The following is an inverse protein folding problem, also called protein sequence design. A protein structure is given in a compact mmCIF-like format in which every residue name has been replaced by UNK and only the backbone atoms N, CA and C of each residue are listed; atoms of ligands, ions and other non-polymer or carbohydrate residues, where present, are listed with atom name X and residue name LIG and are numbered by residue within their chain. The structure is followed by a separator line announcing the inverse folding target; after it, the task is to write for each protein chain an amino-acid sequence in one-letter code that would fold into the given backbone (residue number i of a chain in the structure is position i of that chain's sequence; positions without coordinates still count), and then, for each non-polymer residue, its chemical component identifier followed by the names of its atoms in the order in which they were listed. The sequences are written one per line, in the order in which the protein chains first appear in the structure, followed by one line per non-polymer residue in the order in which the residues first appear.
data_IF_809736043721
#
_entry.id   IF_809736043721
#
_cell.length_a   1.000
_cell.length_b   1.000
_cell.length_c   1.000
_cell.angle_alpha   90.00
_cell.angle_beta   90.00
_cell.angle_gamma   90.00
#
_symmetry.space_group_name_H-M   'P 1'
#
loop_
_entity.id
_entity.type
_entity.pdbx_description
1 polymer ?
#
# COMPACT_ATOMS: atom_id res chain seq x y z
N UNK A 1 -10.70 23.98 -17.16
CA UNK A 1 -9.36 24.19 -17.16
C UNK A 1 -8.78 23.32 -15.82
N UNK A 2 -7.50 22.66 -16.05
CA UNK A 2 -6.98 21.54 -15.28
C UNK A 2 -5.98 22.62 -13.90
N UNK A 3 -6.52 22.25 -13.20
CA UNK A 3 -5.57 23.04 -11.76
C UNK A 3 -4.25 21.72 -11.18
N UNK A 4 -3.54 21.84 -12.03
CA UNK A 4 -2.25 20.90 -11.50
C UNK A 4 -1.81 21.51 -10.30
N UNK A 5 -2.03 20.88 -8.83
CA UNK A 5 -1.85 21.25 -7.34
C UNK A 5 -0.54 20.89 -7.51
N UNK A 6 0.92 21.78 -7.71
CA UNK A 6 2.15 21.74 -7.37
C UNK A 6 2.27 21.40 -5.54
N UNK A 7 2.50 20.28 -5.62
CA UNK A 7 3.21 20.12 -4.08
C UNK A 7 4.13 21.07 -3.47
N UNK A 8 4.14 22.32 -3.27
CA UNK A 8 5.21 23.24 -2.90
C UNK A 8 6.22 22.39 -1.70
N UNK A 9 7.35 21.65 -1.97
CA UNK A 9 8.05 21.43 -0.97
C UNK A 9 8.99 22.24 0.15
N UNK A 10 8.59 22.09 0.94
CA UNK A 10 9.38 23.20 1.72
C UNK A 10 10.44 22.20 2.32
N UNK A 11 11.23 22.09 2.57
CA UNK A 11 13.08 21.37 2.62
C UNK A 11 12.85 20.94 3.94
N UNK A 12 11.97 19.84 4.57
CA UNK A 12 13.04 19.57 6.22
C UNK A 12 13.42 17.84 5.71
N UNK A 13 14.87 18.33 6.14
CA UNK A 13 15.62 17.44 6.32
C UNK A 13 15.68 16.27 6.93
N UNK A 14 14.97 15.07 5.96
CA UNK A 14 14.46 13.99 7.23
C UNK A 14 15.71 13.48 7.89
N UNK A 15 15.65 13.00 9.06
CA UNK A 15 16.98 12.44 9.51
C UNK A 15 16.72 10.54 8.92
N UNK A 16 18.17 10.24 8.31
CA UNK A 16 18.76 8.70 7.63
C UNK A 16 17.93 8.00 9.27
N UNK A 17 17.42 6.97 8.62
CA UNK A 17 16.82 6.43 10.12
C UNK A 17 17.41 4.94 9.25
N UNK A 18 19.19 4.58 9.95
CA UNK A 18 20.29 3.81 10.49
C UNK A 18 18.85 1.95 10.51
N UNK A 19 19.48 0.93 10.01
CA UNK A 19 19.21 0.15 10.02
C UNK A 19 19.26 -0.64 11.21
N UNK A 20 18.61 -0.82 12.03
CA UNK A 20 19.10 -1.48 13.75
C UNK A 20 18.91 -2.91 13.45
N UNK A 21 19.63 -3.65 13.62
CA UNK A 21 19.06 -5.35 14.20
C UNK A 21 19.40 -5.74 15.34
N UNK A 22 18.34 -5.63 15.52
CA UNK A 22 18.69 -5.94 17.67
C UNK A 22 17.75 -6.94 17.42
N UNK A 23 17.83 -7.35 18.60
CA UNK A 23 16.94 -8.93 18.28
C UNK A 23 15.44 -8.92 19.08
N UNK A 24 14.96 -8.46 18.26
CA UNK A 24 13.03 -8.31 18.97
C UNK A 24 12.51 -7.45 17.64
N UNK A 25 11.76 -8.45 16.91
CA UNK A 25 11.22 -8.65 15.21
C UNK A 25 10.36 -7.18 15.67
N UNK A 26 10.45 -5.97 14.70
CA UNK A 26 9.45 -4.49 15.62
C UNK A 26 8.83 -4.71 14.40
N UNK A 27 7.57 -4.24 14.94
CA UNK A 27 6.44 -4.43 13.94
C UNK A 27 6.04 -3.73 12.89
N UNK A 28 5.34 -3.81 11.82
CA UNK A 28 5.31 -3.30 10.53
C UNK A 28 5.04 -1.82 10.53
N UNK A 29 3.97 -2.24 11.50
CA UNK A 29 3.33 -0.93 11.36
C UNK A 29 4.51 0.04 12.29
N UNK A 30 5.41 -0.04 13.42
CA UNK A 30 6.49 0.67 13.87
C UNK A 30 7.40 1.05 12.77
N UNK A 31 7.50 0.23 11.46
CA UNK A 31 8.40 0.46 10.64
C UNK A 31 8.20 1.14 9.92
N UNK A 32 7.02 1.54 9.83
CA UNK A 32 5.81 2.03 8.52
C UNK A 32 5.74 3.53 9.26
N UNK A 33 5.99 3.89 10.32
CA UNK A 33 6.02 5.15 11.30
C UNK A 33 4.30 4.91 11.21
N UNK A 34 3.41 4.59 11.31
CA UNK A 34 2.10 4.15 11.19
C UNK A 34 1.73 5.58 11.65
N UNK A 35 0.45 6.48 11.43
CA UNK A 35 -0.61 7.78 12.51
C UNK A 35 -1.50 7.62 11.99
N UNK A 36 -1.96 7.80 13.31
CA UNK A 36 -3.64 7.85 12.96
C UNK A 36 -4.40 9.03 11.98
N UNK A 37 -5.78 7.87 11.37
CA UNK A 37 -6.68 8.72 9.74
C UNK A 37 -6.06 7.84 8.58
N UNK A 38 -6.44 8.51 7.89
CA UNK A 38 -6.59 8.09 6.44
C UNK A 38 -4.70 7.08 6.12
N UNK A 39 -4.83 5.94 5.65
CA UNK A 39 -3.61 5.58 4.91
C UNK A 39 -4.21 4.92 4.00
N UNK A 40 -3.30 5.20 2.72
CA UNK A 40 -3.65 4.24 1.51
C UNK A 40 -2.78 3.61 1.16
N UNK A 41 -2.95 2.42 0.63
CA UNK A 41 -1.91 1.12 0.43
C UNK A 41 -2.32 1.19 -1.14
N UNK A 42 -1.56 1.29 -2.13
CA UNK A 42 -1.57 1.22 -3.46
C UNK A 42 -0.23 0.00 -3.93
N UNK A 43 0.23 -0.34 -5.62
CA UNK A 43 1.17 -0.99 -5.72
C UNK A 43 0.20 -2.50 -5.66
N UNK A 44 1.11 -3.25 -5.62
CA UNK A 44 1.11 -5.21 -5.67
C UNK A 44 1.86 -5.97 -4.99
N UNK A 45 1.61 -7.22 -5.17
CA UNK A 45 2.23 -7.74 -4.38
C UNK A 45 2.08 -8.16 -2.87
N UNK A 46 0.90 -8.41 -2.49
CA UNK A 46 1.00 -7.95 -0.71
C UNK A 46 0.19 -7.22 -0.35
N UNK A 47 -0.44 -6.22 -0.80
CA UNK A 47 -1.84 -5.16 -0.07
C UNK A 47 -2.88 -5.84 0.95
N UNK A 48 -3.41 -6.70 0.51
CA UNK A 48 -4.26 -7.24 1.50
C UNK A 48 -3.79 -7.92 2.21
N UNK A 49 -1.95 -8.63 2.85
CA UNK A 49 -2.04 -9.07 3.64
C UNK A 49 -1.26 -8.26 4.88
N UNK A 50 -0.73 -7.00 4.00
CA UNK A 50 -0.46 -5.70 4.83
C UNK A 50 -1.47 -5.42 5.40
N UNK A 51 -3.11 -4.69 4.75
CA UNK A 51 -4.02 -4.22 5.45
C UNK A 51 -4.63 -4.65 6.51
N UNK A 52 -4.46 -6.36 6.20
CA UNK A 52 -4.43 -7.64 7.76
C UNK A 52 -3.58 -7.42 8.78
N UNK A 53 -1.87 -7.49 8.92
CA UNK A 53 -1.07 -7.08 9.46
C UNK A 53 -1.46 -5.68 10.61
N UNK A 54 -1.28 -4.81 9.49
CA UNK A 54 -1.85 -3.96 9.96
C UNK A 54 -2.58 -3.64 11.15
N UNK A 55 -4.01 -4.02 10.93
CA UNK A 55 -5.23 -4.36 11.42
C UNK A 55 -5.02 -5.26 12.98
N UNK A 56 -4.05 -6.52 13.01
CA UNK A 56 -3.62 -6.62 14.24
C UNK A 56 -2.30 -6.43 14.78
N UNK A 57 -1.68 -5.53 14.24
CA UNK A 57 -0.58 -4.66 15.16
C UNK A 57 -1.07 -3.55 15.61
N UNK A 58 -1.70 -2.83 15.12
CA UNK A 58 -2.38 -1.10 15.71
C UNK A 58 -2.84 -1.47 16.61
N UNK A 59 -2.73 -0.70 17.74
CA UNK A 59 -3.52 -0.27 19.19
C UNK A 59 -3.97 0.53 18.80
N UNK A 60 -5.28 0.50 18.82
CA UNK A 60 -6.70 1.11 18.66
C UNK A 60 -7.84 0.54 17.68
N UNK A 61 -8.87 1.46 17.22
CA UNK A 61 -9.76 1.21 16.48
C UNK A 61 -9.41 1.32 15.08
N UNK A 62 -9.70 0.28 14.17
CA UNK A 62 -9.31 0.13 12.46
C UNK A 62 -10.67 -0.28 11.67
N UNK A 63 -10.36 0.48 10.99
CA UNK A 63 -11.49 0.48 9.71
C UNK A 63 -10.49 -0.30 8.64
N UNK A 64 -10.37 -1.44 8.02
CA UNK A 64 -10.20 -2.06 6.95
C UNK A 64 -11.33 -1.53 5.61
N UNK A 65 -11.06 -1.05 4.17
CA UNK A 65 -11.86 -0.85 3.32
C UNK A 65 -11.06 -0.53 2.16
N UNK A 66 -11.74 -0.26 0.90
CA UNK A 66 -11.30 0.22 -0.21
C UNK A 66 -11.94 1.30 -0.84
N UNK A 67 -10.84 2.09 -1.73
CA UNK A 67 -11.55 2.90 -3.19
C UNK A 67 -12.13 2.28 -3.92
N UNK A 68 -11.90 1.27 -4.37
CA UNK A 68 -11.71 0.46 -5.76
C UNK A 68 -12.44 -0.49 -5.32
N UNK A 69 -11.41 -2.00 -5.83
CA UNK A 69 -12.56 -3.17 -4.88
C UNK A 69 -11.82 -4.02 -4.26
N UNK A 70 -12.31 -4.86 -3.33
CA UNK A 70 -11.60 -6.06 -2.36
C UNK A 70 -12.33 -6.92 -2.22
N UNK A 71 -12.04 -8.25 -1.58
CA UNK A 71 -12.79 -9.07 -0.77
C UNK A 71 -13.17 -8.51 0.28
N UNK A 72 -14.27 -8.77 0.95
CA UNK A 72 -13.99 -8.93 2.62
C UNK A 72 -13.40 -10.04 3.07
N UNK A 73 -12.27 -9.34 4.47
CA UNK A 73 -11.51 -9.71 5.01
C UNK A 73 -12.12 -10.90 5.97
N UNK A 74 -12.04 -12.29 5.77
CA UNK A 74 -12.37 -13.29 6.66
C UNK A 74 -11.91 -13.35 7.81
N UNK A 75 -12.97 -13.40 8.95
CA UNK A 75 -13.06 -13.19 10.19
C UNK A 75 -12.86 -11.85 10.96
N UNK A 76 -12.73 -10.74 10.41
CA UNK A 76 -12.98 -9.80 10.59
C UNK A 76 -14.54 -9.56 10.11
N UNK A 77 -15.46 -8.76 10.79
CA UNK A 77 -16.52 -8.05 11.06
C UNK A 77 -16.79 -6.95 10.34
N UNK A 78 -18.08 -7.06 8.75
CA UNK A 78 -18.12 -6.53 7.59
C UNK A 78 -19.21 -5.86 8.16
N UNK A 79 -19.27 -4.51 7.82
CA UNK A 79 -20.77 -3.52 8.33
C UNK A 79 -20.49 -2.57 6.32
N UNK A 80 -21.80 -2.78 6.44
CA UNK A 80 -22.36 -2.03 5.10
C UNK A 80 -23.40 -1.26 5.67
N UNK A 81 -23.24 0.23 5.86
CA UNK A 81 -23.74 1.28 6.60
C UNK A 81 -23.49 2.63 6.08
N UNK A 82 -24.29 3.17 5.77
CA UNK A 82 -24.62 5.12 5.67
C UNK A 82 -24.26 5.95 6.83
N UNK A 83 -24.83 5.24 7.85
CA UNK A 83 -25.33 5.67 9.30
C UNK A 83 -23.57 5.83 10.12
N UNK A 84 -22.98 6.89 10.53
CA UNK A 84 -21.81 6.78 11.51
C UNK A 84 -22.06 6.24 12.91
N UNK A 85 -23.20 6.45 13.19
CA UNK A 85 -23.45 5.84 14.64
C UNK A 85 -23.66 4.00 14.49
N UNK A 86 -23.96 3.57 13.50
CA UNK A 86 -23.71 2.07 13.62
C UNK A 86 -22.09 2.11 13.56
N UNK A 87 -21.33 2.88 12.59
CA UNK A 87 -20.14 2.74 12.72
C UNK A 87 -19.30 2.91 14.14
N UNK A 88 -19.79 3.44 15.02
CA UNK A 88 -19.22 3.88 16.23
C UNK A 88 -19.61 2.52 17.09
N UNK A 89 -20.77 2.15 17.02
CA UNK A 89 -21.09 1.03 17.69
C UNK A 89 -20.65 -0.24 17.63
N UNK A 90 -19.83 -0.68 16.49
CA UNK A 90 -19.53 -1.33 15.49
C UNK A 90 -18.09 -1.63 16.15
N UNK A 91 -17.39 0.15 16.25
CA UNK A 91 -15.97 0.10 16.87
C UNK A 91 -15.89 -0.44 18.49
N UNK A 92 -16.78 -0.24 18.78
CA UNK A 92 -17.21 -0.23 20.33
C UNK A 92 -17.24 -1.57 20.44
N UNK A 93 -17.93 -2.50 19.67
CA UNK A 93 -17.84 -4.03 19.81
C UNK A 93 -16.85 -4.62 19.78
N UNK A 94 -16.09 -4.12 18.45
CA UNK A 94 -14.73 -4.75 17.55
C UNK A 94 -14.14 -4.08 17.02
N UNK A 95 -12.63 -4.43 18.08
CA UNK A 95 -11.62 -2.92 17.64
C UNK A 95 -11.34 -3.12 16.24
N UNK A 96 -11.43 -3.71 15.44
CA UNK A 96 -11.35 -4.12 13.72
C UNK A 96 -12.56 -4.29 13.28
N UNK A 97 -13.04 -3.28 11.79
CA UNK A 97 -13.98 -4.19 10.87
C UNK A 97 -13.58 -3.74 9.14
N UNK A 98 -14.59 -4.35 8.59
CA UNK A 98 -14.01 -3.92 7.86
C UNK A 98 -15.33 -3.06 7.07
N UNK A 99 -15.40 -2.47 5.99
CA UNK A 99 -16.30 -1.29 5.24
C UNK A 99 -16.09 -1.34 3.94
N UNK A 100 -17.62 -1.41 3.28
CA UNK A 100 -17.37 -1.20 1.60
C UNK A 100 -19.08 -1.40 1.46
N UNK A 101 -19.40 -0.88 0.22
CA UNK A 101 -20.88 -1.38 -0.32
C UNK A 101 -20.16 -2.35 -1.22
N UNK A 102 -21.10 -3.68 -1.10
CA UNK A 102 -21.27 -4.74 -1.64
C UNK A 102 -21.43 -4.63 -3.43
N UNK A 103 -20.64 -5.15 -3.95
CA UNK A 103 -20.27 -5.60 -5.28
C UNK A 103 -20.65 -6.77 -6.11
N UNK A 104 -20.32 -6.95 -7.56
CA UNK A 104 -20.35 -7.45 -8.16
C UNK A 104 -19.22 -8.97 -7.54
N UNK A 105 -19.68 -10.18 -7.81
CA UNK A 105 -18.84 -11.41 -7.36
C UNK A 105 -18.29 -11.03 -6.00
N UNK A 106 -18.99 -11.09 -5.62
CA UNK A 106 -18.86 -11.04 -3.99
C UNK A 106 -17.79 -10.30 -3.30
N UNK A 107 -17.09 -8.71 -4.14
CA UNK A 107 -16.37 -7.79 -3.85
C UNK A 107 -17.38 -6.72 -3.38
N UNK A 108 -16.44 -5.63 -2.37
CA UNK A 108 -16.67 -4.55 -2.23
C UNK A 108 -15.93 -3.19 -3.07
N UNK A 109 -16.80 -2.71 -2.87
CA UNK A 109 -16.33 -0.95 -3.71
C UNK A 109 -16.22 -0.40 -2.36
N UNK A 110 -15.95 0.99 -2.57
CA UNK A 110 -15.91 2.28 -1.58
C UNK A 110 -17.17 2.16 -0.76
N UNK A 111 -16.83 2.82 0.71
CA UNK A 111 -18.25 2.32 2.07
C UNK A 111 -18.77 3.82 1.07
N UNK A 112 -20.02 3.63 1.61
CA UNK A 112 -20.95 4.88 1.22
C UNK A 112 -20.11 6.39 2.53
N UNK A 113 -19.86 5.84 3.58
CA UNK A 113 -19.29 7.43 3.92
C UNK A 113 -18.22 7.75 3.65
N UNK A 114 -17.95 9.42 3.53
CA UNK A 114 -16.69 9.83 3.32
C UNK A 114 -15.65 9.18 3.95
N UNK A 115 -14.51 9.10 3.36
CA UNK A 115 -13.49 8.49 4.16
C UNK A 115 -12.65 9.86 5.60
N UNK A 116 -12.92 10.93 5.75
CA UNK A 116 -12.94 12.33 6.56
C UNK A 116 -13.74 11.70 7.19
N UNK A 117 -15.21 11.37 7.04
CA UNK A 117 -16.13 11.18 7.93
C UNK A 117 -15.78 9.58 8.94
N UNK A 118 -15.22 8.64 8.33
CA UNK A 118 -14.68 7.30 9.05
C UNK A 118 -13.55 7.68 9.96
N UNK A 119 -12.69 8.64 8.80
CA UNK A 119 -11.22 8.46 9.75
C UNK A 119 -11.85 9.64 11.23
N UNK A 120 -12.84 10.08 11.56
CA UNK A 120 -12.78 10.66 12.71
C UNK A 120 -14.42 9.59 13.92
N UNK A 121 -13.90 8.44 13.15
CA UNK A 121 -14.96 7.65 14.46
C UNK A 121 -13.85 6.21 14.67
N UNK A 122 -12.94 6.27 13.87
CA UNK A 122 -11.50 5.32 13.82
C UNK A 122 -10.47 5.73 14.16
N UNK A 123 -9.67 5.67 15.27
CA UNK A 123 -8.17 5.70 14.82
C UNK A 123 -7.23 5.42 13.55
N UNK A 124 -7.47 4.28 13.01
CA UNK A 124 -6.84 4.19 11.47
C UNK A 124 -8.03 3.46 10.44
N UNK A 125 -8.30 4.15 9.58
CA UNK A 125 -8.82 3.71 8.28
C UNK A 125 -7.58 3.20 6.91
N UNK A 126 -7.40 2.18 7.26
CA UNK A 126 -6.57 1.91 6.10
C UNK A 126 -7.42 1.40 5.08
N UNK A 127 -6.97 1.86 4.06
CA UNK A 127 -7.63 1.82 2.09
C UNK A 127 -7.03 1.25 1.33
N UNK A 128 -7.40 -0.16 0.77
CA UNK A 128 -6.57 -0.38 -0.76
C UNK A 128 -7.30 0.09 -2.04
N UNK A 129 -6.03 1.47 -2.36
CA UNK A 129 -6.76 2.00 -3.49
C UNK A 129 -6.03 1.92 -4.71
N UNK A 130 -6.10 0.72 -5.34
CA UNK A 130 -6.03 0.35 -6.26
C UNK A 130 -5.87 -1.25 -6.66
N UNK A 131 -6.31 -1.73 -7.95
CA UNK A 131 -6.40 -3.11 -8.33
C UNK A 131 -5.16 -3.38 -8.82
N UNK A 132 -4.01 -4.73 -8.92
CA UNK A 132 -3.25 -5.77 -9.34
C UNK A 132 -3.03 -6.81 -10.00
N UNK A 133 -4.09 -7.58 -10.26
CA UNK A 133 -4.25 -8.73 -10.65
C UNK A 133 -3.13 -9.62 -10.01
N UNK A 134 -3.10 -9.48 -9.34
CA UNK A 134 -2.54 -10.48 -8.56
C UNK A 134 -0.79 -10.90 -9.01
N UNK A 135 -0.69 -9.70 -10.05
CA UNK A 135 0.82 -9.43 -10.37
C UNK A 135 1.74 -9.15 -8.90
N UNK A 136 3.51 -8.89 -9.46
CA UNK A 136 4.04 -8.52 -8.44
C UNK A 136 4.29 -6.94 -8.18
N UNK A 137 4.25 -6.48 -9.51
CA UNK A 137 4.60 -5.10 -9.54
C UNK A 137 3.23 -4.72 -10.74
N UNK A 138 3.25 -3.27 -10.55
CA UNK A 138 2.69 -2.71 -11.29
C UNK A 138 2.86 -1.06 -11.91
N UNK A 139 2.10 -0.81 -13.14
CA UNK A 139 2.22 0.79 -13.23
C UNK A 139 0.96 1.70 -13.25
N UNK A 140 0.58 2.68 -12.73
CA UNK A 140 -0.50 3.36 -12.56
C UNK A 140 -0.84 3.41 -13.72
N UNK A 141 -2.20 3.84 -14.21
CA UNK A 141 -3.15 4.51 -15.72
C UNK A 141 -3.36 6.16 -14.74
N UNK A 142 -3.78 7.33 -15.53
CA UNK A 142 -4.03 8.24 -15.36
C UNK A 142 -5.27 8.07 -13.96
N UNK A 143 -6.25 7.59 -13.91
CA UNK A 143 -7.47 7.25 -12.93
C UNK A 143 -7.28 6.28 -11.78
N UNK A 144 -5.66 5.91 -11.58
CA UNK A 144 -5.59 5.32 -10.64
C UNK A 144 -4.04 5.23 -9.86
N UNK A 145 -3.40 5.66 -8.70
CA UNK A 145 -4.19 5.39 -7.58
C UNK A 145 -5.85 5.90 -7.18
N UNK A 146 -7.08 5.64 -6.76
CA UNK A 146 -8.06 6.44 -6.54
C UNK A 146 -7.52 6.69 -4.67
N UNK A 147 -6.68 7.26 -4.51
CA UNK A 147 -6.13 7.88 -2.85
C UNK A 147 -6.62 8.90 -2.29
N UNK A 148 -7.45 8.45 -1.44
CA UNK A 148 -8.68 9.34 -0.81
C UNK A 148 -7.73 11.20 -0.34
N UNK A 149 -8.62 12.07 -0.79
CA UNK A 149 -8.41 13.42 -0.31
C UNK A 149 -7.76 13.73 1.06
N UNK A 150 -7.95 13.47 1.66
CA UNK A 150 -7.79 13.46 3.40
C UNK A 150 -6.60 12.25 3.69
N UNK A 151 -5.99 11.55 2.66
CA UNK A 151 -5.10 10.57 2.85
C UNK A 151 -3.52 11.13 3.60
N UNK A 152 -3.16 10.36 4.96
CA UNK A 152 -2.54 11.27 5.31
C UNK A 152 -0.50 10.16 5.00
N UNK A 153 -0.73 9.51 4.90
CA UNK A 153 0.21 8.40 4.39
C UNK A 153 -0.06 7.73 3.18
N UNK A 154 0.69 7.41 1.86
CA UNK A 154 0.65 6.32 1.04
C UNK A 154 1.43 5.36 1.26
N UNK A 155 1.30 3.84 1.03
CA UNK A 155 2.13 2.54 1.42
C UNK A 155 2.05 2.51 -0.13
N UNK A 156 3.28 1.97 -0.66
CA UNK A 156 3.05 1.56 -1.87
C UNK A 156 4.03 0.15 -1.44
N UNK A 157 3.33 -0.79 -2.01
CA UNK A 157 3.46 -2.31 -1.59
C UNK A 157 4.11 -2.95 -3.46
N UNK A 158 5.65 -3.68 -3.28
CA UNK A 158 6.42 -4.22 -4.56
C UNK A 158 6.83 -5.10 -3.69
N UNK A 159 6.79 -6.64 -4.75
CA UNK A 159 6.82 -7.60 -4.58
C UNK A 159 8.53 -8.15 -5.08
N UNK A 160 9.56 -8.38 -4.59
CA UNK A 160 10.64 -8.88 -4.96
C UNK A 160 10.37 -10.41 -6.16
N UNK A 161 9.45 -11.00 -5.86
CA UNK A 161 9.24 -12.28 -6.77
C UNK A 161 9.00 -11.72 -8.23
N UNK A 162 8.95 -10.33 -8.55
CA UNK A 162 8.88 -10.04 -9.82
C UNK A 162 10.18 -9.68 -10.58
N UNK A 163 11.56 -9.61 -9.67
CA UNK A 163 12.76 -9.40 -10.12
C UNK A 163 13.15 -10.64 -10.98
N UNK A 164 14.26 -10.91 -11.85
CA UNK A 164 14.21 -11.81 -12.95
C UNK A 164 13.33 -11.90 -13.93
N UNK A 165 12.07 -11.30 -13.63
CA UNK A 165 10.93 -11.82 -14.79
C UNK A 165 11.02 -10.70 -16.10
N UNK A 166 10.06 -11.24 -17.15
CA UNK A 166 10.32 -10.43 -17.95
C UNK A 166 9.30 -9.08 -17.80
N UNK A 167 9.12 -8.07 -18.25
CA UNK A 167 8.40 -6.83 -17.62
C UNK A 167 6.76 -7.22 -18.26
N UNK A 168 6.53 -8.08 -19.07
CA UNK A 168 5.21 -8.62 -19.83
C UNK A 168 4.57 -9.33 -18.64
N UNK A 169 5.60 -10.12 -17.60
CA UNK A 169 4.97 -11.42 -17.10
C UNK A 169 4.90 -10.94 -15.43
N UNK A 170 5.71 -9.78 -15.54
CA UNK A 170 5.49 -9.32 -13.69
C UNK A 170 4.86 -7.91 -13.55
N UNK A 171 4.58 -7.63 -14.60
CA UNK A 171 4.20 -6.13 -13.97
C UNK A 171 2.66 -6.24 -14.66
N UNK A 172 1.43 -5.33 -14.18
CA UNK A 172 0.08 -4.81 -14.40
C UNK A 172 0.59 -3.55 -14.77
N UNK A 173 0.04 -3.50 -16.35
CA UNK A 173 0.02 -2.49 -17.10
C UNK A 173 1.49 -2.22 -17.57
N UNK A 174 2.13 -3.26 -18.29
CA UNK A 174 3.48 -2.99 -18.72
C UNK A 174 3.57 -1.80 -19.53
N UNK A 175 3.19 -1.99 -20.49
CA UNK A 175 3.01 -0.92 -21.69
C UNK A 175 3.26 0.38 -20.79
N UNK A 176 2.93 0.65 -19.81
CA UNK A 176 2.89 2.20 -18.74
C UNK A 176 4.03 2.05 -18.40
N UNK A 177 4.26 1.27 -17.93
CA UNK A 177 5.71 0.79 -17.18
C UNK A 177 6.74 1.30 -18.24
N UNK A 178 7.14 0.52 -19.42
CA UNK A 178 7.87 0.50 -20.24
C UNK A 178 7.78 2.44 -20.99
N UNK A 179 7.10 3.10 -21.11
CA UNK A 179 6.52 4.55 -21.60
C UNK A 179 7.28 5.11 -20.37
N UNK A 180 7.01 4.73 -19.02
CA UNK A 180 8.10 5.23 -17.88
C UNK A 180 9.38 4.98 -17.70
N UNK A 181 9.80 3.80 -18.30
CA UNK A 181 10.72 3.77 -17.89
C UNK A 181 11.95 3.53 -18.87
N UNK A 182 11.59 3.33 -20.35
CA UNK A 182 12.28 3.23 -20.82
C UNK A 182 12.47 1.67 -21.65
N UNK A 183 12.16 0.38 -20.49
CA UNK A 183 11.74 -0.98 -21.03
C UNK A 183 11.03 -1.03 -21.49
N UNK A 184 11.76 -2.31 -22.50
CA UNK A 184 11.21 -3.21 -23.09
C UNK A 184 10.05 -4.40 -22.81
N UNK A 185 9.13 -4.55 -23.30
CA UNK A 185 8.10 -5.67 -22.82
C UNK A 185 8.62 -6.84 -22.56
N UNK A 186 9.59 -7.28 -23.12
CA UNK A 186 10.60 -8.63 -23.34
C UNK A 186 11.81 -8.44 -22.17
N UNK A 187 12.09 -7.01 -21.71
CA UNK A 187 13.13 -7.12 -21.34
C UNK A 187 13.25 -7.72 -19.76
N UNK A 188 13.93 -7.84 -18.35
CA UNK A 188 13.99 -8.32 -17.57
C UNK A 188 13.72 -7.07 -16.36
N UNK A 189 12.64 -7.42 -15.71
CA UNK A 189 12.80 -6.40 -14.99
C UNK A 189 14.13 -6.60 -13.17
N UNK A 190 14.89 -5.36 -12.97
CA UNK A 190 15.65 -5.40 -12.68
C UNK A 190 14.86 -4.61 -11.41
N UNK A 191 15.88 -4.57 -10.29
CA UNK A 191 16.03 -4.06 -8.70
C UNK A 191 15.69 -2.53 -9.36
N UNK A 192 17.07 -1.95 -9.91
CA UNK A 192 17.04 -0.46 -10.48
C UNK A 192 15.68 0.19 -11.19
N UNK A 193 15.41 -1.21 -12.28
CA UNK A 193 14.21 -0.77 -13.33
C UNK A 193 12.81 -1.04 -12.66
N UNK A 194 12.56 -1.69 -11.75
CA UNK A 194 11.57 -1.36 -10.67
C UNK A 194 11.40 -0.22 -10.07
N UNK A 195 12.70 0.00 -9.15
CA UNK A 195 12.80 1.44 -8.35
C UNK A 195 12.22 2.63 -9.42
N UNK A 196 13.12 2.64 -10.36
CA UNK A 196 12.80 3.92 -11.51
C UNK A 196 11.20 3.73 -11.90
N UNK A 197 10.30 3.13 -12.06
CA UNK A 197 8.81 2.69 -12.10
C UNK A 197 7.95 3.37 -10.90
N UNK A 198 8.85 3.29 -9.98
CA UNK A 198 7.90 4.04 -8.61
C UNK A 198 8.45 5.60 -8.41
N UNK A 199 9.63 5.27 -8.64
CA UNK A 199 10.10 7.03 -8.85
C UNK A 199 9.63 7.91 -9.51
N UNK A 200 9.13 7.79 -11.19
CA UNK A 200 8.87 8.30 -12.46
C UNK A 200 7.21 8.49 -11.85
N UNK A 201 7.00 7.81 -10.94
CA UNK A 201 5.07 8.02 -10.67
C UNK A 201 5.08 8.46 -9.10
N UNK A 202 5.99 8.80 -8.52
CA UNK A 202 6.03 9.16 -7.24
C UNK A 202 5.07 9.91 -6.09
N UNK A 203 3.82 8.72 -5.91
CA UNK A 203 3.05 8.28 -5.27
C UNK A 203 2.90 8.01 -3.88
N UNK A 204 3.75 7.28 -3.24
CA UNK A 204 4.09 6.90 -2.01
C UNK A 204 5.07 7.84 -1.47
N UNK A 205 4.49 8.12 -0.29
CA UNK A 205 5.62 8.37 1.15
C UNK A 205 6.68 6.68 1.63
N UNK A 206 6.00 5.68 1.52
CA UNK A 206 6.84 4.60 1.96
C UNK A 206 6.81 3.43 0.79
N UNK A 207 7.80 2.80 0.39
CA UNK A 207 7.77 1.90 -0.07
C UNK A 207 8.38 0.33 0.30
N UNK A 208 7.66 -0.61 0.14
CA UNK A 208 7.35 -1.83 1.30
C UNK A 208 8.10 -3.23 -0.34
N UNK A 209 9.33 -3.51 0.30
CA UNK A 209 9.69 -4.41 -0.74
C UNK A 209 8.82 -5.68 0.19
N UNK A 210 7.94 -6.48 -0.51
CA UNK A 210 7.59 -7.96 -0.11
C UNK A 210 8.29 -8.84 -0.11
N UNK A 211 8.22 -10.14 0.21
CA UNK A 211 8.75 -11.48 -0.31
C UNK A 211 10.64 -11.35 -0.26
N UNK A 212 11.17 -10.41 0.57
CA UNK A 212 12.72 -9.70 0.56
C UNK A 212 13.34 -10.91 0.49
N UNK A 213 12.82 -12.15 1.46
CA UNK A 213 13.99 -13.04 1.69
C UNK A 213 13.64 -14.34 -0.10
N UNK A 214 12.89 -14.05 -0.98
CA UNK A 214 13.44 -14.72 -2.16
C UNK A 214 14.10 -14.27 -3.19
N UNK A 215 14.89 -13.31 -2.87
CA UNK A 215 15.97 -12.70 -3.55
C UNK A 215 17.19 -12.54 -2.95
N UNK A 216 18.46 -12.28 -3.49
CA UNK A 216 19.70 -12.54 -2.62
C UNK A 216 19.72 -10.98 -1.71
N UNK A 217 20.62 -10.28 -0.40
CA UNK A 217 20.59 -9.47 -0.15
C UNK A 217 20.99 -8.40 -0.78
N UNK A 218 22.08 -9.02 -1.57
CA UNK A 218 22.38 -7.55 -2.78
C UNK A 218 21.21 -6.61 -3.96
N UNK A 219 20.63 -8.05 -3.95
CA UNK A 219 18.86 -7.78 -5.01
C UNK A 219 17.83 -6.12 -4.19
N UNK A 220 17.79 -6.61 -2.63
CA UNK A 220 16.81 -5.94 -2.17
C UNK A 220 17.94 -4.96 -1.37
N UNK A 221 18.71 -4.62 -1.63
CA UNK A 221 20.26 -3.89 -1.21
C UNK A 221 20.02 -2.60 -2.61
N UNK A 222 20.59 -3.11 -3.72
CA UNK A 222 20.49 -2.42 -4.98
C UNK A 222 18.60 -1.80 -5.16
N UNK A 223 17.81 -2.54 -4.99
CA UNK A 223 16.31 -1.62 -4.78
C UNK A 223 16.13 -0.47 -4.04
N UNK A 224 16.47 -0.68 -2.66
CA UNK A 224 16.25 -0.09 -1.70
C UNK A 224 17.26 1.47 -1.94
N UNK A 225 18.41 0.56 -2.08
CA UNK A 225 19.46 2.28 -2.13
C UNK A 225 18.85 2.60 -3.35
N UNK A 226 18.71 2.45 -4.85
CA UNK A 226 17.93 3.45 -5.48
C UNK A 226 16.74 4.08 -5.49
N UNK A 227 16.08 3.69 -4.60
CA UNK A 227 14.91 4.45 -4.07
C UNK A 227 15.48 5.30 -3.29
N UNK A 228 15.85 4.97 -2.05
CA UNK A 228 16.48 6.01 -0.62
C UNK A 228 17.71 7.50 -1.59
N UNK A 229 18.41 7.23 -2.89
CA UNK A 229 18.70 8.31 -3.71
C UNK A 229 17.74 9.11 -3.75
N UNK A 230 16.64 8.51 -3.98
CA UNK A 230 15.74 9.45 -4.73
C UNK A 230 14.49 10.02 -3.56
N UNK A 231 14.69 9.91 -2.19
CA UNK A 231 14.42 10.47 -0.91
C UNK A 231 12.81 9.52 -0.54
N UNK A 232 12.89 8.66 -0.65
CA UNK A 232 12.10 7.21 -0.73
C UNK A 232 12.27 6.59 0.47
N UNK A 233 11.42 6.52 1.97
CA UNK A 233 11.71 5.93 2.52
C UNK A 233 11.33 4.17 1.93
N UNK A 234 12.63 2.93 2.71
CA UNK A 234 11.83 1.92 1.98
C UNK A 234 12.56 0.78 3.45
N UNK A 235 11.06 -0.18 3.40
CA UNK A 235 10.96 -0.90 4.26
C UNK A 235 11.11 -2.39 3.62
N UNK A 236 12.15 -3.81 3.97
CA UNK A 236 12.25 -4.94 3.20
C UNK A 236 11.98 -5.77 4.40
N UNK A 237 10.85 -6.55 3.90
CA UNK A 237 10.04 -7.33 4.90
C UNK A 237 9.50 -8.99 3.81
N UNK A 238 9.25 -10.08 4.69
CA UNK A 238 8.18 -10.58 4.45
C UNK A 238 6.84 -10.59 5.11
N UNK A 239 6.01 -10.55 4.42
CA UNK A 239 4.19 -10.08 4.75
C UNK A 239 3.66 -11.48 4.73
N UNK A 240 4.14 -12.20 5.76
CA UNK A 240 3.40 -13.71 6.26
C UNK A 240 1.51 -13.16 7.12
N UNK A 241 0.54 -13.84 6.70
CA UNK A 241 -0.30 -13.89 7.46
C UNK A 241 -0.52 -15.46 7.64
N UNK A 242 0.04 -16.13 8.83
CA UNK A 242 -0.54 -17.84 9.12
C UNK A 242 -1.97 -17.53 9.45
N UNK A 243 -2.84 -17.75 8.28
CA UNK A 243 -4.43 -18.35 8.83
C UNK A 243 -4.34 -19.41 9.49
N UNK A 244 -4.15 -18.97 11.11
CA UNK A 244 -4.54 -19.87 12.15
C UNK A 244 -5.81 -20.62 11.73
#
# INVERSE_FOLDING_TARGET
MRHSRKRGHSGVSRPAVNMVVSGGFMKICEQLHMIKGVTAVIGSGGKTTLLRILAEELSGTVILTTSTHILPFAGIPLLVTDDIEQVRRALALHRVICMGTPAAEGKLTAPALPFSVLANAADYVIVEADGSKRLPLKAHASHEPVIPENTRKTVCVVCASGFGKPVKQAVHRPELFCARTGAHMSGIVTPKLAAQGIIAENLADIVVLNQAETVSPEIAKRFTETLKSSGFTVVCTTLNHTLE
#
